data_IF_797540109954
#
_entry.id   IF_797540109954
#
_cell.length_a   1.000
_cell.length_b   1.000
_cell.length_c   1.000
_cell.angle_alpha   90.00
_cell.angle_beta   90.00
_cell.angle_gamma   90.00
#
_symmetry.space_group_name_H-M   'P 1'
#
loop_
_entity.id
_entity.type
_entity.pdbx_description
1 polymer ?
#
# COMPACT_ATOMS: atom_id res chain seq x y z
N UNK A 1 6.87 -17.25 13.71
CA UNK A 1 7.96 -15.93 13.87
C UNK A 1 7.54 -15.54 15.78
N UNK A 2 8.30 -14.84 16.33
CA UNK A 2 8.90 -14.13 17.45
C UNK A 2 7.48 -13.21 17.58
N UNK A 3 7.87 -12.54 15.93
CA UNK A 3 7.08 -11.18 15.90
C UNK A 3 5.71 -11.79 15.18
N UNK A 4 5.00 -12.40 15.40
CA UNK A 4 3.70 -12.84 14.68
C UNK A 4 2.65 -12.71 16.06
N UNK A 5 3.60 -12.22 17.02
CA UNK A 5 2.15 -12.43 18.60
C UNK A 5 1.39 -11.37 18.07
N UNK A 6 -0.54 -11.76 18.77
CA UNK A 6 -1.09 -10.54 18.46
C UNK A 6 -0.60 -9.21 19.20
N UNK A 7 -0.21 -9.02 20.23
CA UNK A 7 0.23 -7.92 20.51
C UNK A 7 1.44 -7.08 19.93
N UNK A 8 2.16 -7.69 19.37
CA UNK A 8 3.34 -7.24 18.38
C UNK A 8 2.46 -6.69 17.11
N UNK A 9 1.19 -7.09 16.66
CA UNK A 9 0.92 -6.97 15.68
C UNK A 9 -0.24 -5.66 15.96
N UNK A 10 -0.73 -5.80 17.09
CA UNK A 10 -1.76 -4.39 17.51
C UNK A 10 -0.56 -3.39 17.58
N UNK A 11 0.48 -3.06 17.97
CA UNK A 11 1.53 -2.31 17.85
C UNK A 11 1.80 -2.12 16.61
N UNK A 12 1.77 -2.86 16.18
CA UNK A 12 2.59 -2.33 14.53
C UNK A 12 1.38 -1.58 13.30
N UNK A 13 0.10 -1.91 13.44
CA UNK A 13 -0.88 -1.21 13.26
C UNK A 13 -1.48 -0.15 14.06
N UNK A 14 -0.66 0.63 15.19
CA UNK A 14 -0.84 1.49 15.94
C UNK A 14 -0.25 2.19 15.70
N UNK A 15 1.28 1.97 15.21
CA UNK A 15 2.38 2.93 14.60
C UNK A 15 1.91 2.71 13.53
N UNK A 16 1.76 2.30 12.76
CA UNK A 16 1.56 2.27 11.10
C UNK A 16 0.00 3.42 11.09
N UNK A 17 -1.07 3.29 11.63
CA UNK A 17 -1.63 4.24 11.53
C UNK A 17 -1.26 5.96 12.34
N UNK A 18 -0.43 5.78 13.17
CA UNK A 18 -0.20 6.88 13.33
C UNK A 18 0.82 7.49 12.63
N UNK A 19 2.15 6.77 11.96
CA UNK A 19 2.79 7.48 11.35
C UNK A 19 2.92 7.29 9.57
N UNK A 20 2.74 6.42 9.33
CA UNK A 20 2.42 6.17 7.27
C UNK A 20 1.20 6.44 7.16
N UNK A 21 -0.16 5.84 7.54
CA UNK A 21 -1.64 6.55 7.34
C UNK A 21 -1.28 8.18 6.59
N UNK A 22 -1.30 8.85 7.50
CA UNK A 22 -0.93 10.35 6.86
C UNK A 22 -0.28 10.09 5.79
N UNK A 23 0.33 9.78 4.74
CA UNK A 23 1.07 9.93 3.66
C UNK A 23 0.21 9.77 3.20
N UNK A 24 -0.85 9.06 3.12
CA UNK A 24 -2.34 8.87 1.93
C UNK A 24 -2.49 10.15 1.80
N UNK A 25 -3.01 10.77 2.40
CA UNK A 25 -3.09 12.27 2.25
C UNK A 25 -1.75 12.80 1.16
N UNK A 26 -1.05 13.38 1.81
CA UNK A 26 0.32 13.89 1.55
C UNK A 26 1.02 13.33 0.29
N UNK A 27 0.82 11.85 -0.45
CA UNK A 27 0.58 11.77 -1.56
C UNK A 27 -0.46 12.20 -2.91
N UNK A 28 -1.56 11.87 -1.73
CA UNK A 28 -2.75 12.43 -3.14
C UNK A 28 -2.71 13.67 -3.35
N UNK A 29 -2.31 15.00 -2.48
CA UNK A 29 -2.46 16.32 -2.75
C UNK A 29 -1.38 16.46 -3.82
N UNK A 30 -0.81 15.86 -3.39
CA UNK A 30 0.31 15.87 -4.94
C UNK A 30 0.00 15.44 -6.33
N UNK A 31 -0.99 14.58 -6.20
CA UNK A 31 -1.63 13.96 -7.72
C UNK A 31 -0.90 13.00 -7.92
N UNK A 32 0.10 11.96 -7.31
CA UNK A 32 1.03 10.94 -7.59
C UNK A 32 0.51 9.73 -7.14
N UNK A 33 -0.30 9.80 -5.88
CA UNK A 33 -0.44 8.45 -5.56
C UNK A 33 -1.68 7.72 -6.05
N UNK A 34 -1.50 6.46 -6.57
CA UNK A 34 -2.19 5.42 -6.93
C UNK A 34 -2.73 4.46 -6.15
N UNK A 35 -3.87 3.87 -5.72
CA UNK A 35 -4.82 2.48 -5.15
C UNK A 35 -4.34 1.68 -6.11
N UNK A 36 -4.15 0.45 -5.19
CA UNK A 36 -4.16 -1.24 -5.94
C UNK A 36 -5.17 -1.90 -4.79
N UNK A 37 -6.14 -2.31 -5.21
CA UNK A 37 -6.75 -3.30 -4.60
C UNK A 37 -5.84 -4.58 -4.31
N UNK A 38 -5.53 -4.87 -2.64
CA UNK A 38 -4.78 -5.83 -2.09
C UNK A 38 -5.36 -7.32 -1.84
N UNK A 39 -6.65 -7.11 -1.84
CA UNK A 39 -7.79 -8.52 -1.34
C UNK A 39 -7.58 -9.37 -2.83
N UNK A 40 -7.67 -9.23 -3.84
CA UNK A 40 -7.71 -9.81 -5.09
C UNK A 40 -6.44 -11.13 -5.21
N UNK A 41 -6.52 -11.66 -6.22
CA UNK A 41 -5.93 -12.89 -6.53
C UNK A 41 -4.30 -12.52 -6.15
N UNK A 42 -2.98 -12.67 -5.96
CA UNK A 42 -2.04 -12.38 -6.16
C UNK A 42 -1.49 -11.69 -7.84
N UNK A 43 -2.06 -12.97 -8.93
CA UNK A 43 -2.19 -12.60 -10.10
C UNK A 43 -3.04 -11.35 -10.38
N UNK A 44 -3.98 -11.01 -9.92
CA UNK A 44 -4.80 -9.69 -10.30
C UNK A 44 -4.03 -8.49 -9.91
N UNK A 45 -3.77 -9.01 -8.46
CA UNK A 45 -2.88 -7.48 -8.44
C UNK A 45 -1.77 -7.31 -9.00
N UNK A 46 -1.15 -8.20 -9.02
CA UNK A 46 0.21 -7.65 -10.26
C UNK A 46 0.01 -7.47 -11.67
N UNK A 47 -1.40 -7.73 -12.24
CA UNK A 47 -1.55 -7.22 -13.67
C UNK A 47 -2.37 -5.75 -13.64
N UNK A 48 -2.56 -5.34 -12.35
CA UNK A 48 -3.03 -4.02 -11.89
C UNK A 48 -1.73 -3.16 -11.96
N UNK A 49 -1.36 -3.51 -11.05
CA UNK A 49 0.25 -3.32 -10.99
C UNK A 49 0.94 -2.57 -11.97
N UNK A 50 1.58 -3.66 -12.97
CA UNK A 50 2.00 -3.52 -14.54
C UNK A 50 1.24 -2.81 -15.30
N UNK A 51 -0.19 -2.54 -15.04
CA UNK A 51 -0.95 -1.93 -15.92
C UNK A 51 -0.52 -0.28 -15.59
N UNK A 52 -0.66 -0.12 -14.61
CA UNK A 52 -0.20 1.51 -13.75
C UNK A 52 0.82 1.54 -14.07
N UNK A 53 1.87 0.87 -13.81
CA UNK A 53 3.27 1.06 -14.26
C UNK A 53 3.54 2.06 -15.70
N UNK A 54 2.85 0.94 -16.63
CA UNK A 54 3.35 1.03 -17.91
C UNK A 54 2.24 2.33 -18.46
N UNK A 55 1.26 2.87 -18.25
CA UNK A 55 0.53 3.90 -18.39
C UNK A 55 1.20 5.61 -17.70
N UNK A 56 2.09 5.14 -16.71
CA UNK A 56 3.05 6.54 -16.17
C UNK A 56 3.89 6.38 -17.35
N UNK A 57 4.84 5.57 -17.46
CA UNK A 57 6.36 5.67 -18.25
C UNK A 57 6.02 4.75 -19.34
N UNK A 58 4.86 5.69 -20.68
CA UNK A 58 5.28 5.71 -22.10
C UNK A 58 6.18 6.58 -22.60
N UNK A 59 6.99 5.66 -22.80
CA UNK A 59 8.02 5.78 -24.14
C UNK A 59 6.89 5.36 -25.29
#
# INVERSE_FOLDING_TARGET
>A
RPDDSAAVVQERLRVYNAQTKPLISHYTDKGVLVTIDGESSPETVYQHLIKVYRSKNEI
#
